data_IF_592329390842
#
_entry.id   IF_592329390842
#
_cell.length_a   1.000
_cell.length_b   1.000
_cell.length_c   1.000
_cell.angle_alpha   90.00
_cell.angle_beta   90.00
_cell.angle_gamma   90.00
#
_symmetry.space_group_name_H-M   'P 1'
#
loop_
_entity.id
_entity.type
_entity.pdbx_description
1 polymer ?
#
# COMPACT_ATOMS: atom_id res chain seq x y z
N UNK A 1 -69.59 3.40 11.62
CA UNK A 1 -68.90 4.67 10.82
C UNK A 1 -67.36 4.16 11.51
N UNK A 2 -66.34 3.35 10.88
CA UNK A 2 -65.12 2.65 10.87
C UNK A 2 -64.33 3.64 10.62
N UNK A 3 -63.07 4.30 11.43
CA UNK A 3 -62.35 4.86 11.09
C UNK A 3 -61.19 4.11 10.77
N UNK A 4 -60.59 4.14 9.70
CA UNK A 4 -59.61 2.96 9.06
C UNK A 4 -57.95 3.58 9.60
N UNK A 5 -57.37 2.90 10.39
CA UNK A 5 -56.15 2.88 10.80
C UNK A 5 -54.77 2.60 9.77
N UNK A 6 -54.26 3.53 8.93
CA UNK A 6 -53.26 3.42 7.96
C UNK A 6 -51.60 3.13 9.17
N UNK A 7 -51.49 1.92 8.48
CA UNK A 7 -50.03 1.47 9.33
C UNK A 7 -48.92 2.37 7.54
N UNK A 8 -48.04 3.46 8.41
CA UNK A 8 -47.44 3.43 7.26
C UNK A 8 -46.15 2.70 7.94
N UNK A 9 -45.53 1.72 6.60
CA UNK A 9 -44.29 0.86 6.65
C UNK A 9 -43.31 1.66 6.81
N UNK A 10 -42.34 1.79 8.05
CA UNK A 10 -40.72 2.33 7.56
C UNK A 10 -40.41 1.44 7.13
N UNK A 11 -39.38 1.51 6.32
CA UNK A 11 -38.74 0.92 5.37
C UNK A 11 -37.04 1.14 6.16
N UNK A 12 -36.84 0.37 6.69
CA UNK A 12 -35.47 0.56 7.49
C UNK A 12 -34.81 0.21 6.24
N UNK A 13 -34.10 1.03 5.60
CA UNK A 13 -32.39 0.50 4.53
C UNK A 13 -31.45 0.65 5.67
N UNK A 14 -31.62 -1.19 5.82
CA UNK A 14 -30.17 -1.58 6.05
C UNK A 14 -29.13 -1.41 5.55
N UNK A 15 -28.28 -0.29 5.56
CA UNK A 15 -27.24 -0.19 5.07
C UNK A 15 -25.92 -1.53 5.72
N UNK A 16 -25.74 -2.20 4.65
CA UNK A 16 -24.83 -3.32 4.72
C UNK A 16 -23.54 -2.93 5.32
N UNK A 17 -23.09 -3.23 6.25
CA UNK A 17 -21.67 -2.91 6.62
C UNK A 17 -20.66 -3.75 5.55
N UNK A 18 -19.81 -3.12 4.61
CA UNK A 18 -18.88 -3.55 3.48
C UNK A 18 -18.31 -4.44 4.39
N UNK A 19 -18.34 -5.66 4.09
CA UNK A 19 -17.31 -7.04 4.52
C UNK A 19 -15.71 -6.40 4.32
N UNK A 20 -14.88 -5.78 4.84
CA UNK A 20 -13.48 -5.64 4.53
C UNK A 20 -12.97 -7.41 4.27
N UNK A 21 -13.26 -7.87 2.91
CA UNK A 21 -12.29 -9.35 3.16
C UNK A 21 -10.96 -8.91 3.32
N UNK A 22 -10.44 -9.43 4.41
CA UNK A 22 -8.94 -9.63 4.68
C UNK A 22 -8.82 -10.75 4.38
N UNK A 23 -8.37 -11.04 2.61
CA UNK A 23 -7.49 -12.05 2.33
C UNK A 23 -6.37 -12.13 3.03
N UNK A 24 -5.57 -13.86 2.82
CA UNK A 24 -4.30 -13.81 4.01
C UNK A 24 -3.20 -13.05 3.48
N UNK A 25 -2.57 -12.35 4.00
CA UNK A 25 -1.11 -11.37 3.55
C UNK A 25 0.11 -11.86 3.83
N UNK A 26 0.61 -12.66 2.86
CA UNK A 26 1.81 -13.33 3.53
C UNK A 26 2.91 -13.05 2.45
N UNK A 27 4.21 -13.34 3.34
CA UNK A 27 5.29 -12.87 2.96
C UNK A 27 6.28 -14.11 3.68
N UNK A 28 7.54 -14.83 3.18
CA UNK A 28 8.68 -15.31 3.33
C UNK A 28 10.11 -14.78 3.97
N UNK A 29 9.68 -13.84 3.35
CA UNK A 29 10.86 -12.82 2.98
C UNK A 29 11.54 -12.23 4.22
N UNK A 30 12.55 -12.41 4.30
CA UNK A 30 13.47 -11.93 5.21
C UNK A 30 14.65 -11.11 4.98
N UNK A 31 14.42 -9.58 5.42
CA UNK A 31 14.97 -8.25 4.92
C UNK A 31 16.45 -8.16 5.38
N UNK A 32 17.79 -8.14 4.70
CA UNK A 32 19.28 -7.76 5.34
C UNK A 32 18.47 -6.53 6.68
N UNK A 33 19.29 -6.46 7.86
CA UNK A 33 19.19 -5.93 9.00
C UNK A 33 19.68 -4.39 8.82
N UNK A 34 20.17 -4.10 7.81
CA UNK A 34 20.76 -3.09 7.02
C UNK A 34 19.73 -1.73 6.81
N UNK A 35 18.83 -2.82 6.49
CA UNK A 35 17.53 -2.03 5.44
C UNK A 35 15.86 -1.96 6.62
N UNK A 36 16.29 -2.54 8.11
CA UNK A 36 15.65 -2.23 8.85
C UNK A 36 14.90 -1.09 8.95
N UNK A 37 15.36 0.22 8.77
CA UNK A 37 14.84 1.36 8.66
C UNK A 37 13.39 1.58 7.70
N UNK A 38 13.47 0.72 6.58
CA UNK A 38 12.06 0.31 5.47
C UNK A 38 10.90 0.12 6.33
N UNK A 39 11.04 -1.04 7.77
CA UNK A 39 10.11 -1.43 8.23
C UNK A 39 8.81 -0.01 8.64
N UNK A 40 7.87 -0.43 8.54
CA UNK A 40 6.34 0.67 9.29
C UNK A 40 6.48 0.96 10.64
N UNK A 41 5.86 1.95 10.99
CA UNK A 41 5.59 1.99 12.40
C UNK A 41 5.25 0.73 13.37
N UNK A 42 4.67 -0.15 12.70
CA UNK A 42 4.20 -1.71 13.35
C UNK A 42 5.23 -2.78 13.17
N UNK A 43 6.44 -2.16 12.62
CA UNK A 43 8.00 -3.17 12.46
C UNK A 43 7.40 -4.30 11.31
N UNK A 44 6.42 -4.20 10.77
CA UNK A 44 5.90 -4.93 9.35
C UNK A 44 7.18 -4.76 8.14
N UNK A 45 7.62 -5.70 7.54
CA UNK A 45 8.59 -5.34 6.25
C UNK A 45 7.78 -4.78 5.52
N UNK A 46 8.99 -4.05 4.22
CA UNK A 46 8.18 -3.61 2.74
C UNK A 46 7.36 -4.89 2.24
N UNK A 47 7.52 -5.67 2.19
CA UNK A 47 6.92 -7.00 1.81
C UNK A 47 5.82 -7.06 2.35
N UNK A 48 5.91 -7.23 3.76
CA UNK A 48 4.82 -8.10 3.65
C UNK A 48 3.37 -6.60 3.78
N UNK A 49 4.00 -5.21 4.04
CA UNK A 49 2.97 -4.15 3.69
C UNK A 49 2.45 -4.31 2.29
N UNK A 50 3.33 -4.75 1.14
CA UNK A 50 3.18 -4.79 0.21
C UNK A 50 2.02 -6.05 -0.24
N UNK A 51 2.28 -7.53 0.48
CA UNK A 51 1.37 -7.94 0.61
C UNK A 51 -0.04 -7.67 1.17
N UNK A 52 -0.13 -7.19 2.21
CA UNK A 52 -0.96 -6.47 2.79
C UNK A 52 -1.78 -5.93 2.04
N UNK A 53 -1.59 -4.45 1.28
CA UNK A 53 -2.31 -3.45 0.46
C UNK A 53 -2.29 -4.09 -0.94
N UNK A 54 -1.73 -4.97 -1.66
CA UNK A 54 -2.49 -5.85 -2.47
C UNK A 54 -3.35 -6.42 -2.37
N UNK A 55 -3.70 -7.41 -1.23
CA UNK A 55 -4.80 -8.28 -0.87
C UNK A 55 -6.01 -7.07 -0.83
N UNK A 56 -6.37 -6.11 -0.82
CA UNK A 56 -7.18 -4.99 -0.55
C UNK A 56 -7.95 -4.60 -1.63
N UNK A 57 -7.74 -4.81 -2.57
CA UNK A 57 -8.67 -4.55 -3.56
C UNK A 57 -8.52 -5.95 -4.66
N UNK A 58 -7.76 -6.84 -3.46
CA UNK A 58 -8.33 -8.40 -4.04
C UNK A 58 -9.51 -9.17 -4.00
N UNK A 59 -10.38 -9.96 -4.87
CA UNK A 59 -11.82 -10.29 -4.99
C UNK A 59 -12.06 -11.58 -4.16
N UNK A 60 -10.70 -12.55 -4.58
CA UNK A 60 -10.74 -13.61 -3.90
C UNK A 60 -9.37 -13.96 -3.57
N UNK A 61 -8.82 -15.05 -2.80
CA UNK A 61 -7.58 -15.39 -2.63
C UNK A 61 -6.37 -14.57 -1.16
N UNK A 62 -5.37 -15.36 -1.03
CA UNK A 62 -5.00 -14.13 -0.26
C UNK A 62 -4.09 -14.05 -1.58
N UNK A 63 -2.68 -12.64 -0.43
CA UNK A 63 -1.49 -12.21 -1.48
C UNK A 63 -0.38 -12.65 -0.89
N UNK A 64 0.06 -13.07 -1.63
CA UNK A 64 1.85 -13.39 -1.35
C UNK A 64 2.86 -12.76 -1.95
N UNK A 65 3.67 -12.09 -1.27
CA UNK A 65 4.97 -11.78 -1.61
C UNK A 65 5.87 -12.51 -1.51
N UNK A 66 6.41 -13.39 -2.56
CA UNK A 66 7.23 -14.46 -1.89
C UNK A 66 8.99 -14.24 -2.12
N UNK A 67 9.90 -15.02 -1.41
CA UNK A 67 11.55 -14.07 -2.01
C UNK A 67 11.63 -14.74 -3.05
N UNK A 68 12.30 -14.20 -3.38
CA UNK A 68 13.07 -13.66 -4.70
C UNK A 68 14.47 -14.68 -5.18
N UNK A 69 15.30 -14.91 -6.05
CA UNK A 69 15.60 -15.66 -6.41
C UNK A 69 17.16 -14.53 -6.92
N UNK A 70 18.53 -15.14 -6.76
CA UNK A 70 19.55 -14.12 -6.76
C UNK A 70 19.33 -13.27 -7.68
N UNK A 71 19.34 -11.91 -7.86
CA UNK A 71 19.41 -11.27 -9.23
C UNK A 71 18.15 -11.19 -9.67
N UNK A 72 16.87 -11.06 -8.77
CA UNK A 72 15.32 -11.27 -9.12
C UNK A 72 14.80 -10.18 -9.12
N UNK A 73 13.68 -9.65 -9.63
CA UNK A 73 13.10 -8.59 -9.13
C UNK A 73 11.41 -8.90 -9.29
N UNK A 74 10.50 -8.50 -9.17
CA UNK A 74 9.00 -8.48 -8.93
C UNK A 74 8.64 -8.23 -10.23
N UNK A 75 8.25 -9.01 -10.65
CA UNK A 75 7.41 -9.08 -12.52
C UNK A 75 6.89 -7.51 -12.28
N UNK A 76 6.59 -6.82 -13.57
CA UNK A 76 5.63 -6.04 -13.40
C UNK A 76 4.14 -6.93 -14.02
N UNK A 77 3.26 -5.89 -13.13
CA UNK A 77 1.72 -6.80 -13.31
C UNK A 77 1.28 -6.47 -15.01
N UNK A 78 0.02 -7.81 -14.76
CA UNK A 78 -0.24 -7.96 -15.99
C UNK A 78 -2.23 -8.35 -16.03
N UNK A 79 -3.01 -8.69 -17.33
CA UNK A 79 -3.86 -9.01 -16.77
C UNK A 79 -4.50 -10.17 -15.90
N UNK A 80 -3.68 -10.51 -15.37
CA UNK A 80 -3.75 -11.75 -14.16
C UNK A 80 -3.37 -10.76 -12.53
N UNK A 81 -2.29 -10.03 -12.63
CA UNK A 81 -2.22 -9.79 -11.00
C UNK A 81 -2.43 -8.11 -10.98
N UNK A 82 -2.97 -7.52 -12.08
CA UNK A 82 -3.40 -5.96 -12.55
C UNK A 82 -4.71 -5.61 -11.48
N UNK A 83 -4.65 -4.89 -10.64
CA UNK A 83 -5.83 -4.10 -9.73
C UNK A 83 -5.59 -3.09 -9.38
N UNK A 84 -6.54 -2.20 -8.83
CA UNK A 84 -6.70 -0.70 -8.03
C UNK A 84 -5.31 -0.84 -7.27
N UNK A 85 -5.29 -1.71 -6.39
CA UNK A 85 -4.23 -1.27 -5.11
C UNK A 85 -2.36 -1.96 -5.64
N UNK A 86 -2.40 -3.14 -6.57
CA UNK A 86 -1.50 -3.18 -6.90
C UNK A 86 -1.08 -1.95 -7.55
N UNK A 87 -1.38 -1.39 -8.61
CA UNK A 87 -1.23 -0.01 -9.49
C UNK A 87 -1.06 0.86 -8.80
N UNK A 88 -0.71 1.25 -7.77
CA UNK A 88 -0.61 2.25 -6.45
C UNK A 88 0.80 2.15 -6.47
N UNK A 89 1.41 4.07 -6.35
CA UNK A 89 2.57 3.84 -6.39
C UNK A 89 3.18 3.34 -4.77
N UNK A 90 2.32 3.52 -4.06
CA UNK A 90 2.58 2.64 -2.67
C UNK A 90 2.93 1.24 -2.44
N UNK A 91 2.38 0.40 -3.24
CA UNK A 91 2.60 -1.04 -3.93
C UNK A 91 3.91 -1.36 -4.74
N UNK A 92 4.22 -0.20 -5.57
CA UNK A 92 5.08 -0.60 -6.13
C UNK A 92 6.23 0.01 -5.55
N UNK A 93 6.66 1.26 -5.13
CA UNK A 93 7.37 1.25 -3.61
C UNK A 93 7.99 0.29 -2.83
N UNK A 94 6.77 -0.43 -2.65
CA UNK A 94 7.25 -1.18 -1.41
C UNK A 94 7.82 -2.57 -2.12
N UNK A 95 7.37 -3.03 -3.05
CA UNK A 95 7.85 -4.11 -4.38
C UNK A 95 9.34 -3.71 -4.39
N UNK A 96 9.83 -2.72 -4.67
CA UNK A 96 10.86 -2.34 -4.56
C UNK A 96 11.92 -2.10 -3.61
N UNK A 97 11.73 -1.74 -2.65
CA UNK A 97 12.07 -1.62 -1.62
C UNK A 97 12.16 -3.50 -1.10
N UNK A 98 11.37 -3.91 -0.89
CA UNK A 98 11.31 -5.55 -0.60
C UNK A 98 12.18 -6.22 -1.49
N UNK A 99 12.42 -5.92 -3.19
CA UNK A 99 13.45 -6.48 -3.86
C UNK A 99 14.87 -5.78 -3.05
N UNK A 100 14.89 -4.57 -2.88
CA UNK A 100 16.27 -4.27 -2.61
C UNK A 100 16.91 -4.72 -1.19
N UNK A 101 15.57 -5.18 0.13
CA UNK A 101 15.87 -5.59 1.20
C UNK A 101 16.60 -7.05 1.29
N UNK A 102 16.02 -7.91 0.07
CA UNK A 102 17.13 -9.07 -0.21
C UNK A 102 18.40 -9.01 -0.82
N UNK A 103 18.60 -8.46 -0.89
CA UNK A 103 19.66 -7.98 -1.56
C UNK A 103 20.20 -8.49 -3.03
N UNK A 104 19.04 -7.93 -4.02
CA UNK A 104 18.71 -7.83 -5.27
C UNK A 104 19.04 -6.29 -5.69
N UNK A 105 20.18 -6.29 -6.44
CA UNK A 105 19.83 -5.25 -7.45
C UNK A 105 19.00 -4.90 -8.31
N UNK A 106 18.25 -5.50 -8.83
CA UNK A 106 17.33 -4.78 -10.26
C UNK A 106 16.18 -4.53 -9.47
N UNK A 107 15.60 -3.56 -9.71
CA UNK A 107 14.22 -3.12 -9.64
C UNK A 107 13.62 -2.65 -10.61
N UNK A 108 12.29 -3.53 -11.04
CA UNK A 108 11.76 -2.84 -12.32
C UNK A 108 11.28 -1.65 -12.33
N UNK A 109 11.16 -1.01 -13.59
CA UNK A 109 10.99 0.36 -13.95
C UNK A 109 9.58 1.02 -13.81
N UNK A 110 9.29 1.87 -13.40
CA UNK A 110 7.73 2.49 -13.12
C UNK A 110 6.78 2.36 -14.74
N UNK A 111 7.87 2.49 -15.21
CA UNK A 111 7.31 2.74 -16.97
C UNK A 111 6.44 1.84 -16.89
N UNK A 112 7.31 0.55 -17.75
CA UNK A 112 6.71 -1.26 -17.66
C UNK A 112 5.78 -1.39 -17.04
N UNK A 113 6.12 -1.28 -15.28
CA UNK A 113 5.27 -1.25 -14.47
C UNK A 113 3.43 -1.05 -14.78
N UNK A 114 3.44 -0.12 -14.81
CA UNK A 114 2.37 1.41 -14.84
C UNK A 114 1.78 1.17 -16.40
N UNK A 115 2.74 0.39 -17.10
CA UNK A 115 2.04 0.31 -18.25
C UNK A 115 1.38 -1.47 -18.10
N UNK A 116 1.63 -2.22 -17.31
CA UNK A 116 1.06 -3.50 -17.39
C UNK A 116 -0.29 -3.29 -16.75
N UNK A 117 -0.38 -1.93 -16.23
CA UNK A 117 -1.56 -1.79 -14.95
C UNK A 117 -2.91 -1.41 -16.45
N UNK A 118 -2.37 -1.13 -17.30
CA UNK A 118 -3.73 -1.16 -17.88
C UNK A 118 -4.64 -0.15 -17.48
N UNK A 119 -6.21 -0.27 -17.32
CA UNK A 119 -7.14 0.43 -16.98
C UNK A 119 -6.75 0.74 -15.43
N UNK A 120 -5.72 0.01 -14.59
CA UNK A 120 -5.74 -0.10 -13.36
C UNK A 120 -5.02 1.07 -13.14
N UNK A 121 -3.76 1.95 -14.04
CA UNK A 121 -3.18 2.99 -13.78
C UNK A 121 -3.69 3.93 -13.24
N UNK A 122 -2.77 4.22 -12.11
CA UNK A 122 -3.32 5.57 -11.45
C UNK A 122 -2.21 6.56 -10.73
N UNK A 123 -2.21 7.83 -11.15
CA UNK A 123 -1.61 8.99 -10.74
C UNK A 123 -1.47 9.08 -9.63
N UNK A 124 -2.19 8.77 -8.35
CA UNK A 124 -2.11 8.73 -7.23
C UNK A 124 -1.28 7.86 -5.71
N UNK A 125 -0.73 7.91 -4.98
CA UNK A 125 0.02 7.32 -3.96
C UNK A 125 -0.97 5.95 -3.81
N UNK A 126 -2.17 6.04 -3.66
CA UNK A 126 -3.50 4.90 -3.26
C UNK A 126 -4.47 5.45 -3.51
N UNK A 127 -5.20 4.19 -3.83
CA UNK A 127 -6.74 4.62 -4.76
C UNK A 127 -7.72 5.06 -3.43
N UNK A 128 -8.15 6.35 -4.30
CA UNK A 128 -9.07 6.31 -3.39
C UNK A 128 -10.48 5.68 -2.86
N UNK A 129 -10.79 4.99 -3.54
CA UNK A 129 -12.28 4.20 -2.84
C UNK A 129 -11.28 3.00 -1.82
N UNK A 130 -10.66 2.48 -1.56
CA UNK A 130 -9.48 2.17 -0.97
C UNK A 130 -8.96 2.38 0.06
N UNK A 131 -8.82 2.01 1.61
CA UNK A 131 -8.57 2.03 2.78
C UNK A 131 -7.62 1.68 3.32
N UNK A 132 -6.32 1.34 3.46
CA UNK A 132 -5.39 1.02 3.95
C UNK A 132 -5.50 0.56 5.15
N UNK A 133 -5.76 -0.82 5.48
CA UNK A 133 -5.85 -1.88 6.65
C UNK A 133 -5.35 -0.82 8.15
N UNK A 134 -6.35 -0.58 9.25
CA UNK A 134 -5.95 -0.06 10.44
C UNK A 134 -4.48 -0.63 11.29
N UNK A 135 -3.88 -1.96 10.62
CA UNK A 135 -2.81 -3.30 11.07
C UNK A 135 -2.28 -2.48 10.03
N UNK A 136 -2.07 -1.96 8.92
CA UNK A 136 -0.54 -1.11 8.68
C UNK A 136 -0.45 0.28 8.46
N UNK A 137 0.45 0.17 8.38
CA UNK A 137 1.23 1.68 8.79
C UNK A 137 2.20 2.09 7.06
N UNK A 138 1.33 2.93 6.12
CA UNK A 138 2.29 3.12 4.56
C UNK A 138 3.15 4.28 5.08
N UNK A 139 4.64 3.92 4.74
CA UNK A 139 5.45 4.64 5.19
C UNK A 139 5.86 5.89 4.02
N UNK A 140 6.06 7.16 4.65
CA UNK A 140 5.86 8.05 3.44
C UNK A 140 6.39 7.64 2.64
N UNK A 141 7.96 7.40 2.19
CA UNK A 141 8.57 7.39 1.51
C UNK A 141 7.88 6.40 -0.01
N UNK A 142 6.87 5.63 0.54
CA UNK A 142 6.13 4.84 -0.42
C UNK A 142 5.41 5.49 -1.15
N UNK A 143 4.49 6.77 -0.53
CA UNK A 143 4.22 7.63 -1.47
C UNK A 143 4.50 8.31 -2.50
N UNK A 144 6.41 7.90 -2.64
CA UNK A 144 6.49 9.14 -3.54
C UNK A 144 6.36 9.03 -4.75
N UNK A 145 6.02 9.98 -6.25
CA UNK A 145 5.37 9.80 -7.36
C UNK A 145 6.67 8.83 -7.64
N UNK A 146 6.80 7.66 -8.38
CA UNK A 146 7.40 7.09 -9.34
C UNK A 146 8.54 7.51 -10.05
N UNK A 147 8.43 8.86 -11.11
CA UNK A 147 8.87 9.36 -11.81
C UNK A 147 10.09 10.25 -11.47
N UNK A 148 9.95 10.53 -9.86
CA UNK A 148 10.86 11.35 -9.31
C UNK A 148 11.70 10.48 -8.53
N UNK A 149 12.01 9.07 -8.90
CA UNK A 149 12.82 8.62 -8.41
C UNK A 149 14.17 8.77 -10.25
N UNK A 150 15.28 8.36 -9.58
CA UNK A 150 16.18 8.63 -10.33
C UNK A 150 16.28 7.26 -11.37
N UNK A 151 16.21 7.67 -12.52
CA UNK A 151 15.91 6.53 -13.79
C UNK A 151 14.63 5.96 -13.55
N UNK A 152 13.64 6.18 -12.66
CA UNK A 152 12.37 5.64 -12.71
C UNK A 152 12.19 4.66 -11.90
N UNK A 153 13.37 3.97 -11.13
CA UNK A 153 12.96 2.97 -10.40
C UNK A 153 13.56 3.28 -9.04
N UNK A 154 12.72 2.42 -8.38
CA UNK A 154 12.56 2.65 -6.35
C UNK A 154 14.16 2.66 -6.20
N UNK A 155 14.55 4.17 -5.48
CA UNK A 155 15.95 4.08 -5.12
C UNK A 155 16.20 4.34 -3.50
N UNK A 156 16.58 3.08 -3.08
CA UNK A 156 16.70 2.62 -1.54
C UNK A 156 17.32 4.39 -0.75
N UNK A 157 18.41 5.05 -1.15
CA UNK A 157 19.39 6.13 -0.73
C UNK A 157 18.29 7.70 -0.57
N UNK A 158 17.81 7.83 -1.92
CA UNK A 158 16.39 8.89 -1.59
C UNK A 158 15.38 8.53 -0.96
N UNK A 159 15.24 7.41 -0.65
CA UNK A 159 13.84 6.85 0.37
C UNK A 159 14.46 7.11 1.63
N UNK A 160 15.66 6.22 2.17
CA UNK A 160 16.31 6.51 2.85
C UNK A 160 16.51 8.07 3.56
N UNK A 161 16.88 9.03 2.32
CA UNK A 161 16.54 10.65 2.92
C UNK A 161 15.38 11.08 3.23
N UNK A 162 14.16 10.82 2.75
CA UNK A 162 12.98 10.95 3.17
C UNK A 162 12.42 10.28 4.17
N UNK A 163 12.70 9.26 4.35
CA UNK A 163 12.71 8.91 6.26
C UNK A 163 13.20 9.41 7.26
N UNK A 164 14.52 10.23 6.48
CA UNK A 164 15.24 10.60 8.11
C UNK A 164 14.60 12.22 8.41
N UNK A 165 13.31 12.27 7.21
CA UNK A 165 13.10 13.99 7.26
C UNK A 165 11.93 13.76 8.84
N UNK A 166 12.07 12.77 8.88
CA UNK A 166 10.61 12.51 10.07
C UNK A 166 9.59 12.85 9.89
N UNK A 167 8.89 12.51 8.71
CA UNK A 167 7.79 12.58 8.23
C UNK A 167 7.18 11.34 8.21
N UNK A 168 6.32 10.98 9.82
CA UNK A 168 5.74 9.84 9.46
C UNK A 168 4.28 9.98 8.97
N UNK A 169 3.95 8.91 8.13
CA UNK A 169 2.95 8.02 7.79
C UNK A 169 1.80 8.39 7.84
N UNK A 170 1.48 8.23 6.04
CA UNK A 170 0.14 8.58 5.80
C UNK A 170 -0.98 7.99 6.77
N UNK A 171 -1.69 8.24 7.67
CA UNK A 171 -2.47 7.29 8.20
C UNK A 171 -3.60 7.40 7.29
N UNK A 172 -4.23 6.44 7.30
CA UNK A 172 -5.30 5.65 6.86
C UNK A 172 -6.77 7.08 6.93
N UNK A 173 -7.22 7.78 6.83
CA UNK A 173 -8.12 9.10 6.52
C UNK A 173 -8.50 9.18 7.55
N UNK A 174 -7.99 9.93 8.92
CA UNK A 174 -8.73 10.24 10.26
C UNK A 174 -8.80 11.52 9.81
N UNK A 175 -9.81 12.44 9.80
CA UNK A 175 -10.28 13.73 9.83
C UNK A 175 -9.44 14.71 9.66
N UNK A 176 -9.02 15.57 8.70
CA UNK A 176 -8.58 16.95 8.53
C UNK A 176 -9.37 17.67 9.13
N UNK A 177 -8.58 17.12 10.80
CA UNK A 177 -8.88 17.87 12.15
C UNK A 177 -8.01 17.65 12.68
N UNK A 178 -7.12 18.32 13.23
CA UNK A 178 -6.21 18.59 14.64
C UNK A 178 -4.89 17.07 14.18
N UNK A 179 -3.54 17.17 14.52
CA UNK A 179 -2.93 17.58 14.91
C UNK A 179 -1.54 17.73 14.38
N UNK A 180 -1.07 18.98 13.88
CA UNK A 180 0.32 19.33 13.53
C UNK A 180 0.55 19.29 15.05
N UNK A 181 1.41 18.61 15.37
CA UNK A 181 2.50 18.80 16.49
C UNK A 181 3.64 18.02 16.23
N UNK A 182 5.05 19.08 15.47
CA UNK A 182 6.22 18.84 15.82
C UNK A 182 6.70 18.04 16.99
N UNK A 183 7.28 16.76 16.93
CA UNK A 183 8.51 16.50 17.26
C UNK A 183 9.67 16.65 16.67
N UNK A 184 9.83 17.58 17.68
CA UNK A 184 10.75 18.60 17.41
C UNK A 184 12.18 17.88 17.95
N UNK A 185 13.16 17.94 17.35
CA UNK A 185 14.59 17.39 17.68
C UNK A 185 15.15 17.83 18.98
N UNK A 186 15.36 17.27 19.84
CA UNK A 186 16.07 17.56 21.08
C UNK A 186 17.43 17.07 21.01
N UNK A 187 19.06 17.47 21.25
CA UNK A 187 20.29 17.35 21.37
C UNK A 187 20.14 15.84 22.11
#
# INVERSE_FOLDING_TARGET
MVRSLKWTLFTLWTALPALVRGGNATTDVVCQSTFSWMNNGNNQSPCLVAAVLSGVCATAGGWNVPALGPNDAYSTPNSSTANACVCSWAVYNLLGACTVCQGSPDVDNWAPYNAGCGSFAIDTYWPTNYTVPNNTLLPYWASTDPLKWPGGSFNSDNASAIHSQGIALLLPSVEHGSICTFLSRKK
#
